data_IF_765256803772
#
_entry.id   IF_765256803772
#
_cell.length_a   1.000
_cell.length_b   1.000
_cell.length_c   1.000
_cell.angle_alpha   90.00
_cell.angle_beta   90.00
_cell.angle_gamma   90.00
#
_symmetry.space_group_name_H-M   'P 1'
#
loop_
_entity.id
_entity.type
_entity.pdbx_description
1 polymer ?
#
# COMPACT_ATOMS: atom_id res chain seq x y z
N UNK A 1 -29.88 -27.25 5.37
CA UNK A 1 -30.37 -25.84 5.32
C UNK A 1 -31.16 -25.49 4.07
N UNK A 2 -32.53 -25.34 4.28
CA UNK A 2 -33.31 -24.88 2.87
C UNK A 2 -32.86 -23.48 2.16
N UNK A 3 -32.07 -23.91 0.87
CA UNK A 3 -32.16 -22.63 0.18
C UNK A 3 -33.69 -22.25 -0.31
N UNK A 4 -34.10 -21.18 0.57
CA UNK A 4 -34.99 -20.29 0.34
C UNK A 4 -35.10 -19.87 -1.27
N UNK A 5 -35.64 -20.60 -2.16
CA UNK A 5 -36.03 -19.81 -3.62
C UNK A 5 -36.59 -18.72 -3.43
N UNK A 6 -36.68 -17.19 -4.57
CA UNK A 6 -36.91 -16.35 -4.49
C UNK A 6 -38.02 -16.54 -5.43
N UNK A 7 -39.34 -16.51 -4.62
CA UNK A 7 -41.19 -16.99 -5.02
C UNK A 7 -40.87 -16.46 -6.36
N UNK A 8 -41.43 -16.94 -7.97
CA UNK A 8 -41.09 -16.70 -9.01
C UNK A 8 -40.23 -16.78 -9.42
N UNK A 9 -39.62 -16.88 -9.47
CA UNK A 9 -37.96 -17.28 -10.06
C UNK A 9 -37.82 -19.07 -10.55
N UNK A 10 -38.05 -19.40 -11.57
CA UNK A 10 -37.77 -20.67 -12.28
C UNK A 10 -36.59 -21.65 -11.54
N UNK A 11 -36.71 -22.35 -11.34
CA UNK A 11 -35.87 -23.16 -10.76
C UNK A 11 -34.86 -24.24 -11.31
N UNK A 12 -34.31 -23.62 -12.22
CA UNK A 12 -32.95 -24.34 -13.09
C UNK A 12 -32.19 -25.01 -12.30
N UNK A 13 -31.68 -26.43 -12.67
CA UNK A 13 -30.55 -27.08 -11.90
C UNK A 13 -29.22 -26.48 -12.90
N UNK A 14 -27.84 -26.13 -11.92
CA UNK A 14 -26.85 -25.96 -12.31
C UNK A 14 -26.50 -26.88 -13.66
N UNK A 15 -26.72 -28.08 -13.94
CA UNK A 15 -26.29 -28.62 -15.37
C UNK A 15 -26.87 -28.44 -16.44
N UNK A 16 -28.32 -27.65 -16.32
CA UNK A 16 -28.99 -27.27 -17.35
C UNK A 16 -28.64 -25.63 -17.30
N UNK A 17 -28.35 -24.63 -16.31
CA UNK A 17 -27.47 -23.62 -16.78
C UNK A 17 -26.53 -23.66 -17.38
N UNK A 18 -25.49 -24.51 -16.87
CA UNK A 18 -24.55 -24.77 -17.71
C UNK A 18 -24.33 -25.06 -19.63
N UNK A 19 -25.78 -25.38 -19.67
CA UNK A 19 -25.45 -26.23 -21.08
C UNK A 19 -26.27 -24.62 -22.07
N UNK A 20 -26.35 -23.45 -21.30
CA UNK A 20 -26.53 -22.09 -22.00
C UNK A 20 -25.74 -21.45 -22.09
N UNK A 21 -25.87 -20.89 -23.86
CA UNK A 21 -24.76 -19.83 -23.83
C UNK A 21 -24.93 -18.86 -23.18
N UNK A 22 -24.93 -18.04 -22.17
CA UNK A 22 -25.50 -16.71 -21.85
C UNK A 22 -23.85 -15.74 -21.59
N UNK A 23 -23.95 -15.34 -21.94
CA UNK A 23 -22.79 -14.25 -21.29
C UNK A 23 -23.33 -12.71 -21.55
N UNK A 24 -22.88 -12.12 -20.35
CA UNK A 24 -23.47 -11.19 -19.34
C UNK A 24 -22.41 -10.11 -19.20
N UNK A 25 -22.14 -9.03 -19.80
CA UNK A 25 -20.74 -8.38 -20.16
C UNK A 25 -20.74 -8.02 -18.68
N UNK A 26 -21.54 -7.13 -18.14
CA UNK A 26 -21.64 -6.70 -16.82
C UNK A 26 -21.34 -7.96 -16.12
N UNK A 27 -21.39 -8.95 -15.46
CA UNK A 27 -21.57 -9.61 -14.86
C UNK A 27 -19.75 -9.78 -14.43
N UNK A 28 -19.37 -9.93 -16.83
CA UNK A 28 -17.64 -10.65 -16.99
C UNK A 28 -17.31 -8.93 -16.17
N UNK A 29 -16.92 -8.16 -16.34
CA UNK A 29 -16.39 -7.18 -15.97
C UNK A 29 -16.40 -6.53 -14.57
N UNK A 30 -17.39 -6.97 -13.76
CA UNK A 30 -17.86 -6.98 -12.25
C UNK A 30 -17.15 -8.44 -11.28
N UNK A 31 -17.25 -9.08 -11.99
CA UNK A 31 -16.56 -9.95 -11.66
C UNK A 31 -14.97 -10.79 -12.14
N UNK A 32 -14.34 -10.03 -12.94
CA UNK A 32 -13.10 -9.72 -13.30
C UNK A 32 -11.92 -9.61 -12.80
N UNK A 33 -11.02 -10.81 -12.39
CA UNK A 33 -10.19 -11.00 -11.30
C UNK A 33 -9.23 -9.65 -12.15
N UNK A 34 -9.28 -8.78 -10.63
CA UNK A 34 -7.66 -8.22 -11.56
C UNK A 34 -6.21 -8.58 -11.58
N UNK A 35 -5.70 -8.17 -12.90
CA UNK A 35 -4.64 -8.93 -13.12
C UNK A 35 -3.49 -8.76 -12.23
N UNK A 36 -2.80 -10.04 -12.25
CA UNK A 36 -1.91 -10.17 -11.01
C UNK A 36 0.01 -9.47 -11.69
N UNK A 37 0.21 -8.43 -10.72
CA UNK A 37 1.53 -8.32 -10.46
C UNK A 37 2.52 -8.86 -11.06
N UNK A 38 2.35 -10.56 -11.00
CA UNK A 38 3.71 -11.24 -11.04
C UNK A 38 4.27 -11.15 -11.95
N UNK A 39 4.45 -10.66 -12.94
CA UNK A 39 5.28 -10.36 -14.43
C UNK A 39 5.71 -9.25 -14.75
N UNK A 40 5.31 -8.44 -13.58
CA UNK A 40 6.35 -7.28 -13.92
C UNK A 40 7.63 -6.96 -13.55
N UNK A 41 8.13 -6.81 -14.70
CA UNK A 41 9.35 -6.51 -13.65
C UNK A 41 10.35 -5.15 -12.81
N UNK A 42 10.51 -5.29 -12.13
CA UNK A 42 10.27 -4.23 -11.01
C UNK A 42 11.03 -3.13 -11.59
N UNK A 43 10.46 -1.80 -11.65
CA UNK A 43 10.80 0.03 -12.02
C UNK A 43 11.79 0.01 -11.12
N UNK A 44 12.50 -0.62 -10.48
CA UNK A 44 13.81 -0.80 -9.59
C UNK A 44 14.71 0.02 -10.30
N UNK A 45 15.28 0.98 -9.73
CA UNK A 45 16.91 1.49 -10.67
C UNK A 45 18.02 0.52 -9.87
N UNK A 46 19.02 0.21 -11.02
CA UNK A 46 20.19 -0.24 -10.30
C UNK A 46 21.13 0.69 -9.79
N UNK A 47 21.24 1.70 -9.39
CA UNK A 47 21.72 2.61 -8.87
C UNK A 47 21.65 3.04 -7.23
N UNK A 48 22.10 2.63 -6.53
CA UNK A 48 21.53 3.15 -4.50
C UNK A 48 21.22 4.80 -4.35
N UNK A 49 20.53 4.94 -3.99
CA UNK A 49 19.76 6.39 -3.66
C UNK A 49 19.27 6.95 -4.63
N UNK A 50 18.96 6.84 -6.44
CA UNK A 50 18.31 6.95 -7.35
C UNK A 50 17.11 7.27 -6.86
N UNK A 51 16.53 6.69 -6.81
CA UNK A 51 14.80 6.67 -5.95
C UNK A 51 15.08 6.50 -4.66
N UNK A 52 14.37 7.48 -4.13
CA UNK A 52 13.75 7.68 -2.40
C UNK A 52 12.54 7.45 -2.65
N UNK A 53 11.65 6.54 -1.65
CA UNK A 53 10.21 6.62 -1.34
C UNK A 53 10.59 7.82 -0.04
N UNK A 54 9.75 8.24 0.37
CA UNK A 54 9.46 8.81 1.91
C UNK A 54 7.61 8.82 2.33
N UNK A 55 7.56 8.71 3.45
CA UNK A 55 6.29 8.65 3.83
C UNK A 55 6.31 9.11 5.46
N UNK A 56 5.31 9.79 5.76
CA UNK A 56 5.53 10.27 7.07
C UNK A 56 3.89 9.75 7.55
N UNK A 57 3.88 9.06 8.84
CA UNK A 57 2.93 8.61 9.54
C UNK A 57 2.35 9.66 10.78
N UNK A 58 1.39 9.70 11.15
CA UNK A 58 0.69 10.66 11.78
C UNK A 58 -0.48 11.71 11.92
N UNK A 59 -0.90 12.64 12.37
CA UNK A 59 -0.58 12.21 14.19
C UNK A 59 -0.71 11.33 14.68
N UNK A 60 -0.10 10.64 15.71
CA UNK A 60 -0.54 9.13 16.40
C UNK A 60 -1.47 9.81 17.01
N UNK A 61 -2.97 8.83 17.19
CA UNK A 61 -3.19 8.95 18.41
C UNK A 61 -2.77 8.29 19.87
N UNK A 62 -1.81 7.26 19.72
CA UNK A 62 -0.93 6.76 20.99
C UNK A 62 0.28 7.68 20.64
N UNK A 63 0.59 8.74 21.82
CA UNK A 63 1.66 9.38 22.02
C UNK A 63 2.97 8.46 22.32
N UNK A 64 4.04 8.43 21.41
CA UNK A 64 5.64 7.63 21.97
C UNK A 64 6.29 8.00 22.89
N UNK A 65 6.75 7.04 23.33
CA UNK A 65 7.30 7.37 25.06
C UNK A 65 8.80 7.20 24.58
N UNK A 66 9.46 7.55 23.49
CA UNK A 66 10.94 7.71 22.85
C UNK A 66 11.41 9.23 23.30
N UNK A 67 12.48 8.69 24.57
CA UNK A 67 12.74 10.06 25.04
C UNK A 67 11.95 11.13 25.62
N UNK A 68 11.65 11.80 25.74
CA UNK A 68 10.38 12.44 26.58
C UNK A 68 9.08 12.22 26.34
N UNK A 69 8.74 11.17 27.45
CA UNK A 69 7.19 10.81 27.22
C UNK A 69 6.19 11.79 26.75
N UNK A 70 5.01 11.59 26.31
CA UNK A 70 3.99 12.24 25.48
C UNK A 70 4.49 12.99 24.43
N UNK A 71 5.68 12.94 23.73
CA UNK A 71 5.78 14.16 22.69
C UNK A 71 5.62 14.12 21.17
N UNK A 72 6.01 12.44 21.17
CA UNK A 72 6.28 12.29 19.73
C UNK A 72 4.89 11.41 18.86
N UNK A 73 4.88 12.39 17.70
CA UNK A 73 3.49 12.31 16.85
C UNK A 73 3.39 11.34 15.76
N UNK A 74 4.91 11.56 15.26
CA UNK A 74 4.84 11.32 13.84
C UNK A 74 6.25 10.40 13.55
N UNK A 75 5.97 9.82 12.40
CA UNK A 75 6.70 8.66 11.64
C UNK A 75 7.26 9.39 10.43
N UNK A 76 8.58 9.36 10.19
CA UNK A 76 9.06 9.43 9.19
C UNK A 76 10.07 8.52 8.84
N UNK A 77 9.78 7.44 7.63
CA UNK A 77 10.01 6.65 6.97
C UNK A 77 10.71 6.92 5.76
N UNK A 78 12.12 7.37 5.03
CA UNK A 78 12.60 7.25 3.82
C UNK A 78 13.86 5.76 3.19
N UNK A 79 12.99 5.69 2.34
CA UNK A 79 13.63 4.11 2.06
C UNK A 79 14.20 4.58 0.86
N UNK A 80 15.48 3.93 0.25
CA UNK A 80 15.96 3.51 -0.95
C UNK A 80 15.43 2.75 -1.84
N UNK A 81 14.71 2.67 -2.78
CA UNK A 81 13.86 1.91 -3.62
C UNK A 81 14.68 0.39 -4.24
N UNK A 82 16.29 1.07 -4.34
CA UNK A 82 17.25 -0.08 -4.58
C UNK A 82 17.37 -0.98 -3.93
N UNK A 83 18.14 -0.77 -2.52
CA UNK A 83 18.61 -1.23 -1.72
C UNK A 83 17.66 -1.55 -0.40
N UNK A 84 16.78 -1.15 -0.87
CA UNK A 84 15.85 -0.98 0.33
C UNK A 84 16.28 -0.94 1.93
N UNK A 85 17.25 0.05 2.26
CA UNK A 85 17.88 1.13 3.38
C UNK A 85 16.65 1.78 3.47
N UNK A 86 16.51 1.94 5.20
CA UNK A 86 15.41 2.60 5.92
C UNK A 86 16.04 3.72 6.46
N UNK A 87 16.02 4.78 6.59
CA UNK A 87 16.02 5.58 7.61
C UNK A 87 14.88 6.16 7.80
N UNK A 88 15.11 5.96 9.45
CA UNK A 88 13.29 5.89 10.38
C UNK A 88 13.96 7.01 11.06
N UNK A 89 12.67 8.39 11.29
CA UNK A 89 13.16 9.16 12.49
C UNK A 89 11.52 9.57 12.88
N UNK A 90 11.52 9.87 14.39
CA UNK A 90 10.77 10.01 15.56
C UNK A 90 10.55 11.74 14.98
N UNK A 91 9.14 12.06 15.69
CA UNK A 91 9.24 13.96 15.79
C UNK A 91 8.08 13.63 16.57
N UNK A 92 8.00 15.44 16.69
CA UNK A 92 7.14 15.71 17.47
C UNK A 92 5.52 16.80 17.03
N UNK A 93 6.45 17.33 16.43
CA UNK A 93 5.88 17.97 15.31
C UNK A 93 5.87 17.54 14.07
N UNK A 94 5.28 18.10 12.72
CA UNK A 94 5.01 17.48 11.28
C UNK A 94 6.27 18.18 10.57
N UNK A 95 6.42 19.96 11.03
CA UNK A 95 7.55 20.39 10.44
C UNK A 95 8.75 20.18 10.50
N UNK A 96 8.93 19.39 11.82
CA UNK A 96 10.51 18.06 11.65
C UNK A 96 10.65 17.70 10.56
N UNK A 97 9.95 17.06 9.22
CA UNK A 97 9.50 16.05 8.47
C UNK A 97 11.05 16.95 7.46
N UNK A 98 10.80 18.28 6.91
CA UNK A 98 11.33 19.28 6.21
C UNK A 98 13.09 19.34 6.36
N UNK A 99 13.50 19.76 8.36
CA UNK A 99 14.66 19.40 9.08
C UNK A 99 15.50 18.38 9.07
N UNK A 100 14.83 16.71 9.12
CA UNK A 100 15.16 15.45 8.55
C UNK A 100 15.38 15.27 7.54
N UNK A 101 14.84 14.96 6.21
CA UNK A 101 14.88 15.52 5.26
C UNK A 101 16.38 16.12 4.63
N UNK A 102 16.39 17.52 5.41
CA UNK A 102 17.68 18.34 4.89
C UNK A 102 18.79 17.53 5.36
N UNK A 103 18.74 17.43 6.52
CA UNK A 103 19.77 16.74 7.36
C UNK A 103 20.47 15.54 6.21
N UNK A 104 19.54 14.27 6.35
CA UNK A 104 19.68 13.68 5.54
C UNK A 104 20.16 13.42 4.39
N UNK A 105 20.26 14.58 3.37
CA UNK A 105 20.59 14.45 1.93
C UNK A 105 21.66 15.31 2.13
N UNK A 106 21.68 15.89 3.27
CA UNK A 106 23.37 16.45 3.52
C UNK A 106 24.59 15.72 4.09
N UNK A 107 23.73 14.73 4.69
CA UNK A 107 24.90 13.62 5.43
C UNK A 107 25.01 12.43 3.69
N UNK A 108 24.03 12.23 3.22
CA UNK A 108 24.11 11.58 2.02
C UNK A 108 25.14 12.16 0.77
N UNK A 109 25.25 13.41 0.70
CA UNK A 109 26.39 14.40 -0.11
C UNK A 109 27.52 14.36 0.14
N UNK A 110 27.97 13.74 1.78
CA UNK A 110 29.13 13.92 2.21
C UNK A 110 29.73 12.19 2.32
N UNK A 111 28.68 11.47 2.40
CA UNK A 111 29.40 10.40 2.30
C UNK A 111 29.52 9.26 1.23
N UNK A 112 29.10 10.18 -0.18
CA UNK A 112 28.95 9.47 -1.41
C UNK A 112 30.24 10.18 -1.97
#
# INVERSE_FOLDING_TARGET
MSCNFIPGVPNYSRKTLSKVLFFCQTCTEMKMRRISYRNKVSSRDNQPISTIHMDTNGPMRTLGVCGTAGSIRYFLSIIDDQTSWCWAFVLRKKTGVQIKVKELLLQLEREG
#
